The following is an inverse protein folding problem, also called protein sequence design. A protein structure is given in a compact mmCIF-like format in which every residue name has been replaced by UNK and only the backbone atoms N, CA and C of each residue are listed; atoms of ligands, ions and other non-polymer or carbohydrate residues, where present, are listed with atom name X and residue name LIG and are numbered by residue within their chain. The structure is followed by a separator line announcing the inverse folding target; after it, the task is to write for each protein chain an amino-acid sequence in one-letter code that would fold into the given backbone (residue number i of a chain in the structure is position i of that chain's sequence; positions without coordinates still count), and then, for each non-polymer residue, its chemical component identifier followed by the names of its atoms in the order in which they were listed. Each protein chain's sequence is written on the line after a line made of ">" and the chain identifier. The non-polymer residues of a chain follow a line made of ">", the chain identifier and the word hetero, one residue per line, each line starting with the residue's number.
data_IF_648680788481
#
_entry.id   IF_648680788481
#
_cell.length_a   1.000
_cell.length_b   1.000
_cell.length_c   1.000
_cell.angle_alpha   90.00
_cell.angle_beta   90.00
_cell.angle_gamma   90.00
#
_symmetry.space_group_name_H-M   'P 1'
#
loop_
_entity.id
_entity.type
_entity.pdbx_description
1 polymer ?
#
# COMPACT_ATOMS: atom_id res chain seq x y z
N UNK A 1 -25.16 8.22 -4.83
CA UNK A 1 -24.30 7.79 -5.74
C UNK A 1 -24.10 8.94 -6.53
N UNK A 2 -22.99 9.32 -7.06
CA UNK A 2 -22.53 10.46 -7.73
C UNK A 2 -21.88 9.97 -9.02
N UNK A 3 -22.01 10.37 -10.29
CA UNK A 3 -21.45 9.92 -11.24
C UNK A 3 -21.05 10.59 -12.34
N UNK A 4 -19.92 11.33 -12.55
CA UNK A 4 -19.57 12.13 -13.85
C UNK A 4 -18.36 11.44 -14.53
N UNK A 5 -18.49 11.07 -16.16
CA UNK A 5 -17.27 10.59 -16.80
C UNK A 5 -17.09 9.01 -16.26
N UNK A 6 -18.02 8.27 -15.80
CA UNK A 6 -17.74 6.88 -14.75
C UNK A 6 -17.82 5.43 -15.46
N UNK A 7 -16.87 5.26 -15.53
CA UNK A 7 -17.24 3.58 -16.24
C UNK A 7 -17.00 2.33 -14.48
N UNK A 8 -18.28 2.13 -14.98
CA UNK A 8 -18.75 0.44 -13.52
C UNK A 8 -18.95 -0.98 -14.33
N UNK A 9 -18.03 -1.39 -14.01
CA UNK A 9 -18.13 -2.87 -14.41
C UNK A 9 -18.01 -3.64 -13.24
N UNK A 10 -19.15 -4.91 -12.67
CA UNK A 10 -19.58 -5.24 -11.92
C UNK A 10 -20.10 -7.14 -11.79
N UNK A 11 -19.50 -7.93 -11.03
CA UNK A 11 -20.00 -9.34 -10.71
C UNK A 11 -20.10 -9.10 -9.47
N UNK A 12 -21.43 -9.49 -8.59
CA UNK A 12 -21.63 -9.09 -7.36
C UNK A 12 -22.78 -10.25 -6.55
N UNK A 13 -22.91 -10.27 -5.45
CA UNK A 13 -23.61 -10.74 -4.36
C UNK A 13 -24.20 -10.02 -3.43
N UNK A 14 -23.47 -8.90 -3.00
CA UNK A 14 -23.84 -8.28 -1.33
C UNK A 14 -23.33 -7.15 -1.57
N UNK A 15 -23.89 -5.89 -1.40
CA UNK A 15 -23.34 -4.71 -1.51
C UNK A 15 -23.57 -3.63 -0.74
N UNK A 16 -23.21 -2.73 0.12
CA UNK A 16 -23.21 -1.32 0.65
C UNK A 16 -22.32 -0.26 0.08
N UNK A 17 -23.04 0.48 -0.76
CA UNK A 17 -21.94 1.48 -0.93
C UNK A 17 -22.17 3.29 -0.94
N UNK A 18 -21.07 3.53 -0.84
CA UNK A 18 -21.50 5.78 -0.82
C UNK A 18 -20.54 5.84 -1.42
N UNK A 19 -20.95 5.86 -3.37
CA UNK A 19 -19.51 6.47 -3.84
C UNK A 19 -19.88 8.10 -4.73
N UNK A 20 -18.99 8.66 -4.68
CA UNK A 20 -18.19 9.48 -5.71
C UNK A 20 -17.28 9.63 -6.60
N UNK A 21 -17.59 9.69 -8.29
CA UNK A 21 -16.52 9.26 -9.31
C UNK A 21 -16.71 10.36 -10.00
N UNK A 22 -15.89 11.15 -10.49
CA UNK A 22 -15.41 11.94 -11.01
C UNK A 22 -14.52 11.47 -12.50
N UNK A 23 -14.36 11.27 -13.74
CA UNK A 23 -13.87 10.57 -14.36
C UNK A 23 -13.01 9.34 -14.30
N UNK A 24 -13.60 8.37 -13.43
CA UNK A 24 -13.35 7.29 -12.87
C UNK A 24 -13.44 6.03 -14.07
N UNK A 25 -12.49 4.99 -13.72
CA UNK A 25 -12.69 4.03 -14.06
C UNK A 25 -12.72 2.63 -12.72
N UNK A 26 -13.89 2.09 -12.91
CA UNK A 26 -13.87 1.19 -11.43
C UNK A 26 -14.34 -0.74 -12.29
N UNK A 27 -13.94 -1.32 -12.05
CA UNK A 27 -14.41 -2.55 -12.55
C UNK A 27 -13.53 -3.58 -11.11
N UNK A 28 -14.90 -4.38 -10.51
CA UNK A 28 -14.36 -5.04 -9.69
C UNK A 28 -15.51 -6.49 -9.58
N UNK A 29 -14.98 -8.08 -9.10
CA UNK A 29 -15.71 -9.25 -9.02
C UNK A 29 -15.48 -9.34 -7.97
N UNK A 30 -16.93 -9.42 -6.57
CA UNK A 30 -16.88 -9.15 -5.43
C UNK A 30 -17.99 -10.09 -4.97
N UNK A 31 -18.08 -10.82 -3.64
CA UNK A 31 -18.78 -11.85 -2.71
C UNK A 31 -19.65 -10.85 -2.13
N UNK A 32 -18.91 -10.18 -1.26
CA UNK A 32 -19.41 -9.23 -0.17
C UNK A 32 -18.40 -8.08 -0.03
N UNK A 33 -19.09 -6.47 -0.02
CA UNK A 33 -18.80 -5.67 -0.32
C UNK A 33 -19.11 -4.15 0.67
N UNK A 34 -18.48 -3.59 1.46
CA UNK A 34 -18.95 -2.47 2.18
C UNK A 34 -17.94 -1.27 1.38
N UNK A 35 -18.37 -0.12 0.72
CA UNK A 35 -17.42 0.64 0.67
C UNK A 35 -18.16 2.17 0.30
N UNK A 36 -16.98 3.16 0.76
CA UNK A 36 -17.50 4.39 0.55
C UNK A 36 -16.10 5.05 -0.34
N UNK A 37 -16.46 5.94 -1.38
CA UNK A 37 -15.21 5.79 -2.77
C UNK A 37 -15.49 7.28 -2.59
N UNK A 38 -14.56 8.27 -2.66
CA UNK A 38 -14.69 9.30 -3.57
C UNK A 38 -13.26 9.39 -4.57
N UNK A 39 -14.07 9.40 -5.99
CA UNK A 39 -12.96 9.21 -7.07
C UNK A 39 -12.72 10.35 -8.06
N UNK A 40 -11.68 10.89 -8.00
CA UNK A 40 -11.36 11.55 -9.44
C UNK A 40 -10.16 11.44 -10.33
N UNK A 41 -10.57 11.17 -11.44
CA UNK A 41 -9.28 10.67 -12.36
C UNK A 41 -8.66 9.42 -11.89
N UNK A 42 -9.53 8.63 -11.52
CA UNK A 42 -9.01 7.23 -10.88
C UNK A 42 -8.99 5.82 -11.82
N UNK A 43 -8.64 5.11 -12.28
CA UNK A 43 -8.81 3.81 -12.47
C UNK A 43 -8.87 2.63 -11.24
N UNK A 44 -9.52 2.12 -10.76
CA UNK A 44 -9.20 1.17 -10.03
C UNK A 44 -10.23 -0.87 -10.61
N UNK A 45 -9.60 -1.76 -10.33
CA UNK A 45 -9.49 -3.06 -10.75
C UNK A 45 -8.93 -3.23 -9.32
N UNK A 46 -10.15 -4.60 -8.95
CA UNK A 46 -10.38 -5.36 -8.12
C UNK A 46 -10.62 -7.17 -7.75
N UNK A 47 -10.32 -7.47 -8.02
CA UNK A 47 -10.62 -9.22 -7.77
C UNK A 47 -10.49 -9.37 -6.22
N UNK A 48 -11.98 -9.69 -5.47
CA UNK A 48 -12.00 -9.64 -3.74
C UNK A 48 -13.24 -10.87 -3.43
N UNK A 49 -12.71 -11.88 -2.81
CA UNK A 49 -14.28 -12.22 -2.05
C UNK A 49 -14.71 -11.55 -0.85
N UNK A 50 -14.09 -10.38 -0.12
CA UNK A 50 -14.98 -9.56 0.95
C UNK A 50 -13.89 -8.63 1.36
N UNK A 51 -14.93 -7.28 1.09
CA UNK A 51 -14.13 -6.09 1.36
C UNK A 51 -14.47 -5.07 2.15
N UNK A 52 -14.34 -4.89 2.52
CA UNK A 52 -14.45 -3.18 3.52
C UNK A 52 -13.24 -2.13 2.90
N UNK A 53 -14.04 -0.84 2.87
CA UNK A 53 -13.16 0.05 2.48
C UNK A 53 -13.40 1.46 2.86
N UNK A 54 -12.67 2.67 3.19
CA UNK A 54 -13.13 3.66 2.60
C UNK A 54 -11.31 4.43 1.59
N UNK A 55 -11.97 5.40 0.34
CA UNK A 55 -11.24 5.48 -0.03
C UNK A 55 -11.36 7.15 -1.25
N UNK A 56 -10.17 7.33 -0.60
CA UNK A 56 -10.07 9.06 -1.50
C UNK A 56 -9.04 9.39 -2.13
N UNK A 57 -9.44 9.15 -4.13
CA UNK A 57 -8.37 8.96 -4.77
C UNK A 57 -8.33 10.44 -5.94
N UNK A 58 -7.06 10.50 -5.96
CA UNK A 58 -7.21 11.75 -7.15
C UNK A 58 -5.91 11.09 -8.02
N UNK A 59 -6.39 11.26 -9.66
CA UNK A 59 -5.31 11.06 -10.51
C UNK A 59 -4.61 9.58 -9.52
N UNK A 60 -5.17 8.68 -9.34
CA UNK A 60 -4.88 7.32 -8.55
C UNK A 60 -5.05 5.56 -9.64
N UNK A 61 -3.74 5.05 -9.82
CA UNK A 61 -3.98 3.99 -10.18
C UNK A 61 -3.77 2.53 -9.07
N UNK A 62 -5.14 1.62 -9.07
CA UNK A 62 -4.63 0.80 -8.08
C UNK A 62 -5.67 -0.87 -8.63
N UNK A 63 -4.67 -1.46 -8.61
CA UNK A 63 -4.64 -2.60 -8.94
C UNK A 63 -4.53 -4.09 -7.60
N UNK A 64 -5.51 -4.96 -7.06
CA UNK A 64 -5.61 -5.66 -6.33
C UNK A 64 -5.77 -7.31 -6.84
N UNK A 65 -5.61 -8.08 -6.61
CA UNK A 65 -6.33 -9.15 -6.16
C UNK A 65 -5.93 -9.72 -5.02
N UNK A 66 -6.88 -9.88 -4.32
CA UNK A 66 -7.20 -11.08 -2.76
C UNK A 66 -8.17 -11.04 -2.40
N UNK A 67 -8.57 -11.98 -1.11
CA UNK A 67 -9.22 -13.16 -0.76
C UNK A 67 -10.50 -12.13 0.61
N UNK A 68 -9.50 -10.88 1.39
CA UNK A 68 -10.43 -10.71 2.13
C UNK A 68 -9.61 -9.45 2.39
N UNK A 69 -9.85 -7.95 3.00
CA UNK A 69 -9.47 -6.97 2.97
C UNK A 69 -10.33 -5.71 3.66
N UNK A 70 -9.77 -5.03 4.14
CA UNK A 70 -10.12 -3.51 5.43
C UNK A 70 -9.08 -2.82 5.09
N UNK A 71 -9.38 -1.46 4.27
CA UNK A 71 -8.72 -0.44 4.27
C UNK A 71 -9.15 0.69 4.31
N UNK A 72 -8.54 1.83 4.82
CA UNK A 72 -8.82 3.01 4.52
C UNK A 72 -7.26 3.90 3.97
N UNK A 73 -7.84 4.29 2.58
CA UNK A 73 -6.47 4.85 1.54
C UNK A 73 -7.10 6.51 1.19
N UNK A 74 -6.28 7.19 1.05
CA UNK A 74 -6.08 8.79 0.69
C UNK A 74 -5.12 8.89 -0.56
N UNK A 75 -5.21 9.28 -1.59
CA UNK A 75 -3.92 8.92 -2.81
C UNK A 75 -4.05 9.56 -3.38
N UNK A 76 -3.33 10.49 -3.58
CA UNK A 76 -2.84 11.59 -4.92
C UNK A 76 -1.69 11.18 -5.50
N UNK A 77 -1.81 11.43 -7.11
CA UNK A 77 -0.92 10.90 -8.31
C UNK A 77 -0.40 9.37 -7.50
N UNK A 78 -0.75 8.28 -7.18
CA UNK A 78 -0.32 7.03 -6.70
C UNK A 78 -0.73 6.37 -7.80
N UNK A 79 0.18 5.45 -7.80
CA UNK A 79 0.00 4.23 -8.05
C UNK A 79 0.56 2.92 -7.59
N UNK A 80 -0.61 2.06 -7.29
CA UNK A 80 -0.76 1.06 -6.06
C UNK A 80 -1.01 -0.76 -7.13
N UNK A 81 -0.29 -1.42 -7.03
CA UNK A 81 -0.34 -2.69 -7.05
C UNK A 81 -0.50 -3.50 -5.93
N UNK A 82 -1.08 -5.10 -5.42
CA UNK A 82 -1.08 -5.64 -4.61
C UNK A 82 -1.95 -7.17 -5.21
N UNK A 83 -1.04 -8.07 -4.63
CA UNK A 83 -1.44 -9.37 -4.98
C UNK A 83 -1.48 -9.88 -3.06
N UNK A 84 -2.30 -9.92 -2.75
CA UNK A 84 -2.67 -10.56 -1.33
C UNK A 84 -3.63 -11.92 -1.08
N UNK A 85 -3.43 -12.84 -0.04
CA UNK A 85 -4.81 -13.08 0.45
C UNK A 85 -5.54 -12.55 1.51
N UNK A 86 -4.91 -11.78 2.61
CA UNK A 86 -5.48 -10.61 3.55
C UNK A 86 -4.64 -9.73 4.19
N UNK A 87 -5.44 -8.48 4.08
CA UNK A 87 -4.88 -7.59 4.19
C UNK A 87 -5.63 -6.32 4.84
N UNK A 88 -5.06 -5.59 5.61
CA UNK A 88 -5.43 -4.39 6.66
C UNK A 88 -4.59 -3.09 6.93
N UNK A 89 -5.32 -2.03 6.14
CA UNK A 89 -4.53 -0.95 6.08
C UNK A 89 -4.88 0.39 6.12
N UNK A 90 -4.24 1.51 6.39
CA UNK A 90 -4.33 2.68 6.37
C UNK A 90 -3.30 3.54 5.89
N UNK A 91 -3.65 4.05 4.39
CA UNK A 91 -2.52 4.65 3.72
C UNK A 91 -2.81 6.06 3.67
N UNK A 92 -1.76 6.59 3.24
CA UNK A 92 -1.78 8.22 2.93
C UNK A 92 -0.49 8.56 1.77
N UNK A 93 -0.67 8.33 0.51
CA UNK A 93 0.27 8.86 -0.20
C UNK A 93 -0.15 9.87 -1.44
N UNK A 94 0.86 10.36 -1.38
CA UNK A 94 1.16 11.82 -2.77
C UNK A 94 2.36 11.15 -3.59
N UNK A 95 2.32 11.46 -4.83
CA UNK A 95 3.04 10.74 -5.53
C UNK A 95 4.34 9.02 -5.26
N UNK A 96 3.13 8.52 -5.51
CA UNK A 96 3.62 7.35 -4.65
C UNK A 96 3.52 6.01 -5.82
N UNK A 97 4.67 5.25 -5.94
CA UNK A 97 4.45 3.75 -6.53
C UNK A 97 4.94 2.69 -5.41
N UNK A 98 3.95 1.49 -5.67
CA UNK A 98 3.59 0.53 -4.46
C UNK A 98 3.75 -0.77 -5.19
N UNK A 99 4.15 -1.49 -4.92
CA UNK A 99 4.13 -2.82 -5.58
C UNK A 99 4.24 -4.20 -4.50
N UNK A 100 3.15 -4.89 -4.58
CA UNK A 100 3.40 -5.98 -3.00
C UNK A 100 2.83 -6.75 -3.53
N UNK A 101 3.75 -7.87 -3.45
CA UNK A 101 3.16 -9.69 -3.28
C UNK A 101 2.84 -10.12 -1.97
N UNK A 102 2.46 -10.67 -0.92
CA UNK A 102 2.46 -10.55 0.06
C UNK A 102 1.04 -12.01 0.25
N UNK A 103 1.68 -12.44 1.86
CA UNK A 103 0.32 -13.46 1.94
C UNK A 103 -0.85 -12.60 2.96
N UNK A 104 0.18 -12.11 3.81
CA UNK A 104 -0.79 -11.52 5.33
C UNK A 104 0.13 -10.05 5.63
N UNK A 105 -0.57 -9.14 5.70
CA UNK A 105 -0.59 -7.41 5.82
C UNK A 105 -1.10 -6.69 6.49
N UNK A 106 -0.12 -6.09 7.71
CA UNK A 106 -1.31 -5.21 8.27
C UNK A 106 -0.46 -3.75 8.33
N UNK A 107 -0.96 -2.87 7.71
CA UNK A 107 -0.05 -1.69 7.99
C UNK A 107 -0.46 -0.28 7.98
N UNK A 108 0.07 0.64 8.62
CA UNK A 108 -0.35 1.80 8.42
C UNK A 108 1.28 2.63 7.50
N UNK A 109 1.32 3.53 6.43
CA UNK A 109 1.65 4.13 5.61
C UNK A 109 1.23 5.81 5.39
N UNK A 110 2.55 6.49 5.09
CA UNK A 110 1.98 7.98 4.93
C UNK A 110 3.59 8.47 4.28
N UNK A 111 3.20 8.34 2.27
CA UNK A 111 4.27 8.65 1.59
C UNK A 111 4.18 9.92 0.93
N UNK A 112 5.37 10.12 0.55
CA UNK A 112 5.28 11.46 -0.36
C UNK A 112 6.82 11.01 -1.52
N UNK A 113 6.31 11.24 -2.80
CA UNK A 113 7.17 11.07 -3.47
C UNK A 113 8.13 9.33 -3.16
N UNK A 114 7.27 8.62 -2.79
CA UNK A 114 8.15 7.49 -2.43
C UNK A 114 7.85 6.48 -3.78
N UNK A 115 8.96 5.13 -3.66
CA UNK A 115 8.71 3.96 -4.52
C UNK A 115 9.19 2.98 -3.55
N UNK A 116 8.33 1.88 -3.34
CA UNK A 116 7.96 0.44 -2.48
C UNK A 116 7.60 -0.81 -3.07
N UNK A 117 8.92 -1.38 -3.58
CA UNK A 117 8.36 -3.02 -3.98
C UNK A 117 9.16 -3.81 -2.79
N UNK A 118 7.89 -5.29 -2.82
CA UNK A 118 7.97 -5.58 -1.36
C UNK A 118 7.12 -7.12 -1.45
N UNK A 119 8.09 -7.89 -1.68
CA UNK A 119 7.68 -9.57 -1.72
C UNK A 119 7.88 -9.91 -0.14
N UNK A 120 6.65 -10.41 0.58
CA UNK A 120 6.92 -11.27 2.15
C UNK A 120 5.80 -11.83 1.81
N UNK A 121 6.01 -13.12 3.11
CA UNK A 121 5.12 -13.90 3.15
C UNK A 121 4.09 -13.08 4.64
N UNK A 122 4.20 -12.12 5.86
CA UNK A 122 4.02 -11.90 7.06
C UNK A 122 4.65 -10.81 7.21
N UNK A 123 3.52 -9.61 7.14
CA UNK A 123 4.10 -8.43 7.51
C UNK A 123 3.54 -7.30 8.58
N UNK A 124 3.63 -6.73 9.15
CA UNK A 124 3.26 -6.07 10.14
C UNK A 124 4.33 -4.62 9.61
N UNK A 125 3.69 -3.76 9.77
CA UNK A 125 4.69 -2.18 9.42
C UNK A 125 3.91 -0.45 9.67
N UNK A 126 4.68 -0.10 10.17
CA UNK A 126 4.27 1.91 10.29
C UNK A 126 5.50 2.16 9.81
N UNK A 127 5.02 3.70 8.29
CA UNK A 127 6.12 3.79 7.72
C UNK A 127 5.75 5.17 7.32
N UNK A 128 6.57 6.01 7.40
CA UNK A 128 6.69 7.57 6.98
C UNK A 128 7.96 7.96 6.22
N UNK A 129 7.25 8.21 4.61
CA UNK A 129 8.84 8.29 3.65
C UNK A 129 8.37 9.38 3.36
N UNK A 130 9.17 10.51 2.89
CA UNK A 130 9.90 11.43 2.01
C UNK A 130 10.79 11.11 1.14
N UNK A 131 10.62 11.29 -0.27
CA UNK A 131 11.55 11.12 -1.26
C UNK A 131 12.54 9.88 -1.31
N UNK A 132 11.83 8.86 -1.11
CA UNK A 132 12.19 7.47 -0.61
C UNK A 132 12.03 6.36 -1.89
N UNK A 133 13.04 5.38 -2.09
CA UNK A 133 12.98 4.20 -2.55
C UNK A 133 13.21 3.30 -2.17
N UNK A 134 12.28 2.20 -1.83
CA UNK A 134 12.86 0.59 -1.11
C UNK A 134 12.55 -0.86 -2.13
N UNK A 135 13.15 -1.91 -1.40
CA UNK A 135 13.10 -3.01 -2.16
C UNK A 135 13.00 -3.88 -1.05
N UNK A 136 12.04 -4.68 -0.87
CA UNK A 136 12.17 -6.20 0.31
C UNK A 136 11.92 -7.63 0.00
N UNK A 137 12.83 -8.41 0.19
CA UNK A 137 12.25 -9.84 0.17
C UNK A 137 12.16 -10.31 1.01
N UNK A 138 10.99 -10.65 1.99
CA UNK A 138 11.48 -11.31 3.41
C UNK A 138 10.60 -12.12 3.78
N UNK A 139 10.35 -13.04 4.85
CA UNK A 139 9.27 -14.31 4.93
C UNK A 139 8.35 -13.38 6.23
N UNK A 140 9.27 -12.93 7.16
CA UNK A 140 8.27 -12.21 8.14
C UNK A 140 8.60 -11.17 9.21
N UNK A 141 7.93 -9.91 9.09
CA UNK A 141 8.79 -8.89 9.04
C UNK A 141 7.51 -7.76 10.28
N UNK A 142 8.37 -7.10 11.41
CA UNK A 142 7.62 -5.98 12.45
C UNK A 142 7.94 -4.77 12.18
N UNK A 143 8.06 -3.96 12.05
CA UNK A 143 8.75 -2.34 11.64
C UNK A 143 8.23 -1.08 12.26
N UNK A 144 8.86 -0.33 12.72
CA UNK A 144 8.07 1.20 12.37
C UNK A 144 9.44 1.72 11.43
N UNK A 145 8.78 2.63 10.70
CA UNK A 145 10.06 3.48 9.93
C UNK A 145 9.77 5.26 9.82
N UNK A 146 10.55 6.19 9.75
CA UNK A 146 10.32 7.21 9.16
C UNK A 146 11.58 7.78 8.61
N UNK A 147 11.31 8.06 6.96
CA UNK A 147 12.66 7.84 5.89
C UNK A 147 12.77 9.65 5.19
N UNK A 148 13.80 10.39 4.70
CA UNK A 148 13.28 11.42 3.69
C UNK A 148 14.63 11.44 3.43
N UNK A 149 15.06 11.43 1.93
CA UNK A 149 16.07 11.40 0.83
C UNK A 149 16.77 9.94 0.98
N UNK A 150 16.20 8.84 1.14
CA UNK A 150 16.42 7.21 1.13
C UNK A 150 16.37 6.59 -0.34
N UNK A 151 17.48 5.41 0.16
CA UNK A 151 17.25 4.74 -0.85
C UNK A 151 17.79 3.43 0.11
N UNK A 152 17.00 1.97 -0.08
CA UNK A 152 16.60 0.97 -0.11
C UNK A 152 16.77 -0.21 0.97
N UNK A 153 17.36 -1.22 0.73
CA UNK A 153 16.91 -2.64 -0.32
C UNK A 153 17.51 -4.49 0.77
N UNK A 154 16.47 -4.82 0.97
CA UNK A 154 17.30 -6.37 1.39
C UNK A 154 16.64 -7.71 1.70
N UNK A 155 17.55 -8.71 2.07
CA UNK A 155 16.34 -9.86 1.75
C UNK A 155 16.69 -10.86 2.61
N UNK A 156 15.48 -11.73 3.23
CA UNK A 156 15.48 -12.61 4.35
C UNK A 156 16.41 -12.70 6.04
N UNK A 157 15.81 -13.12 7.43
CA UNK A 157 14.34 -13.75 7.78
C UNK A 157 14.75 -14.42 9.11
N UNK A 158 14.22 -12.90 9.72
CA UNK A 158 13.21 -13.04 10.79
C UNK A 158 13.54 -11.59 11.39
N UNK A 159 12.91 -10.55 11.19
CA UNK A 159 12.51 -9.25 11.66
C UNK A 159 12.18 -8.55 12.82
N UNK A 160 12.56 -7.51 13.75
CA UNK A 160 11.85 -6.47 14.13
C UNK A 160 12.94 -5.01 14.37
N UNK A 161 12.56 -4.04 14.01
CA UNK A 161 12.84 -2.76 13.11
C UNK A 161 12.72 -1.71 14.58
N UNK A 162 13.46 -0.68 14.42
CA UNK A 162 12.93 0.66 14.17
C UNK A 162 13.83 1.58 13.30
N UNK A 163 13.16 2.55 12.54
CA UNK A 163 14.60 3.33 11.88
C UNK A 163 13.85 5.01 11.63
N UNK A 164 14.40 5.92 11.94
CA UNK A 164 14.73 7.63 11.26
C UNK A 164 15.34 8.00 10.07
N UNK A 165 15.16 8.26 9.35
CA UNK A 165 16.60 8.73 8.41
C UNK A 165 16.02 10.04 7.52
N UNK A 166 17.80 10.57 6.78
CA UNK A 166 17.40 12.05 6.65
C UNK A 166 18.82 11.68 5.38
N UNK A 167 18.73 12.15 3.93
CA UNK A 167 20.05 11.39 3.47
C UNK A 167 20.23 9.79 3.76
N UNK A 168 20.22 8.60 2.75
CA UNK A 168 20.52 7.63 3.00
C UNK A 168 20.76 6.47 1.29
N UNK A 169 21.37 5.76 1.62
CA UNK A 169 21.39 4.56 0.59
C UNK A 169 21.79 2.77 1.50
N UNK A 170 21.09 2.36 1.48
CA UNK A 170 21.48 1.09 2.46
C UNK A 170 20.88 -0.15 2.11
N UNK A 171 21.89 -1.36 1.34
CA UNK A 171 21.06 -2.83 1.26
C UNK A 171 21.69 -3.49 2.05
N UNK A 172 20.73 -4.68 2.07
CA UNK A 172 21.79 -6.06 2.86
C UNK A 172 20.62 -7.42 3.19
N UNK A 173 21.65 -8.80 3.33
CA UNK A 173 20.85 -9.57 3.43
C UNK A 173 22.11 -10.73 5.17
N UNK A 174 21.07 -11.09 5.83
CA UNK A 174 21.55 -11.93 6.99
C UNK A 174 20.34 -12.54 7.34
N UNK A 175 20.25 -13.42 8.25
CA UNK A 175 19.69 -14.35 8.87
C UNK A 175 18.28 -14.27 9.98
N UNK A 176 18.87 -13.34 10.96
CA UNK A 176 17.70 -12.94 12.14
C UNK A 176 18.49 -11.70 12.52
N UNK A 177 17.42 -10.17 12.60
CA UNK A 177 18.07 -8.98 12.75
C UNK A 177 16.54 -8.57 14.29
N UNK A 178 17.33 -7.82 15.35
CA UNK A 178 16.66 -6.86 15.93
C UNK A 178 17.48 -5.97 16.30
N UNK A 179 17.08 -4.40 15.92
CA UNK A 179 17.58 -3.11 15.80
C UNK A 179 17.19 -2.13 16.21
N UNK A 180 17.54 -0.99 16.63
CA UNK A 180 17.11 0.42 16.50
C UNK A 180 17.87 1.09 16.04
N UNK A 181 17.48 2.39 15.09
CA UNK A 181 18.56 3.29 14.22
C UNK A 181 18.00 4.92 14.14
N UNK A 182 18.75 5.67 14.46
CA UNK A 182 18.66 7.06 13.34
C UNK A 182 19.86 7.46 13.19
N UNK A 183 19.78 8.35 12.31
CA UNK A 183 20.67 9.00 10.89
C UNK A 183 20.25 10.24 10.39
N UNK A 184 21.03 11.17 9.70
CA UNK A 184 20.78 12.58 9.18
C UNK A 184 21.53 12.74 7.98
N UNK A 185 23.08 12.10 7.87
CA UNK A 185 23.60 12.20 6.69
C UNK A 185 23.68 10.73 5.70
N UNK A 186 23.63 10.19 4.63
CA UNK A 186 24.62 8.03 4.82
C UNK A 186 24.57 7.64 3.40
N UNK A 187 25.22 6.96 3.25
CA UNK A 187 25.98 5.81 2.18
C UNK A 187 26.33 4.18 2.68
N UNK A 188 25.59 3.51 2.14
CA UNK A 188 26.33 2.18 2.12
C UNK A 188 25.01 0.66 1.94
#
# INVERSE_FOLDING_TARGET
>A
MFLHEAYLSYDKRAVTHCMFLHEAYLSYDKRAVTHCMFLHEAYLSYDKRAVTHCMFLHEAYLSYDKRAVTHCMFLHEAYLSYDKRAVTHCMFLHEAYLSYDKRAVTHCMFLHEAYLSDDKRAVTHCMFLHEAYLSYDKRAVTHCMFLHEAYLSYDKRAVTHCMFLHEAYLSYDKRAVTHCMFLHEAHL
#
